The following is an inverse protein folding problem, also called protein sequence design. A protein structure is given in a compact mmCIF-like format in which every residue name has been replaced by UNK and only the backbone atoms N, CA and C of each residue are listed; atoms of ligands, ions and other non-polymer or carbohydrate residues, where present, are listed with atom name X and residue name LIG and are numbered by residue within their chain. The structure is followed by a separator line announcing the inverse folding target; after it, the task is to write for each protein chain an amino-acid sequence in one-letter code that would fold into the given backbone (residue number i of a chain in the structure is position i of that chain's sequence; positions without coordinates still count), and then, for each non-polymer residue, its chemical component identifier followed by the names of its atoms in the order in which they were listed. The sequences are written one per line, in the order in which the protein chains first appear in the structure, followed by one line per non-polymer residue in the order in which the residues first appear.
data_IF_662079383784
#
_entry.id   IF_662079383784
#
_cell.length_a   1.000
_cell.length_b   1.000
_cell.length_c   1.000
_cell.angle_alpha   90.00
_cell.angle_beta   90.00
_cell.angle_gamma   90.00
#
_symmetry.space_group_name_H-M   'P 1'
#
loop_
_entity.id
_entity.type
_entity.pdbx_description
1 polymer ?
#
# COMPACT_ATOMS: atom_id res chain seq x y z
N UNK A 1 -62.99 48.27 -22.38
CA UNK A 1 -63.60 48.10 -24.03
C UNK A 1 -63.30 47.27 -25.05
N UNK A 2 -63.39 46.44 -25.82
CA UNK A 2 -62.74 46.39 -26.80
C UNK A 2 -61.86 45.54 -27.31
N UNK A 3 -61.44 44.16 -27.54
CA UNK A 3 -60.50 43.48 -28.02
C UNK A 3 -61.61 42.28 -29.19
N UNK A 4 -61.81 42.83 -30.69
CA UNK A 4 -62.47 42.26 -31.09
C UNK A 4 -62.08 40.78 -30.98
N UNK A 5 -62.97 39.76 -31.15
CA UNK A 5 -62.56 38.34 -31.95
C UNK A 5 -62.26 38.49 -33.04
N UNK A 6 -61.05 37.32 -33.86
CA UNK A 6 -61.87 37.13 -35.12
C UNK A 6 -61.22 35.70 -35.30
N UNK A 7 -62.35 34.99 -35.46
CA UNK A 7 -62.61 33.32 -35.81
C UNK A 7 -62.44 33.52 -37.44
N UNK A 8 -60.95 32.54 -37.73
CA UNK A 8 -60.80 31.59 -38.70
C UNK A 8 -60.35 30.13 -38.34
N UNK A 9 -61.72 29.67 -38.91
CA UNK A 9 -61.59 28.63 -39.93
C UNK A 9 -60.05 27.49 -39.18
N UNK A 10 -61.25 26.49 -39.41
CA UNK A 10 -60.37 24.86 -38.81
C UNK A 10 -60.23 24.29 -40.54
N UNK A 11 -58.96 24.13 -40.89
CA UNK A 11 -58.79 23.24 -42.06
C UNK A 11 -57.19 23.24 -42.30
N UNK A 12 -56.09 23.08 -41.53
CA UNK A 12 -54.76 22.44 -41.91
C UNK A 12 -53.74 21.55 -41.19
N UNK A 13 -54.81 20.32 -41.26
CA UNK A 13 -53.81 19.20 -40.93
C UNK A 13 -52.10 19.43 -40.80
N UNK A 14 -51.80 20.05 -39.96
CA UNK A 14 -50.25 19.47 -39.88
C UNK A 14 -50.35 17.57 -38.89
N UNK A 15 -49.85 17.35 -40.05
CA UNK A 15 -49.45 15.33 -39.44
C UNK A 15 -48.43 16.05 -38.33
N UNK A 16 -49.59 15.02 -37.44
CA UNK A 16 -48.77 14.25 -35.91
C UNK A 16 -47.43 14.09 -36.33
N UNK A 17 -46.66 14.43 -36.45
CA UNK A 17 -45.64 14.03 -35.83
C UNK A 17 -45.49 13.77 -34.53
N UNK A 18 -45.86 12.25 -34.48
CA UNK A 18 -45.49 11.72 -33.49
C UNK A 18 -43.73 11.38 -33.68
N UNK A 19 -43.43 12.14 -32.96
CA UNK A 19 -42.18 11.72 -31.90
C UNK A 19 -42.61 10.83 -30.99
N UNK A 20 -42.12 9.54 -32.09
CA UNK A 20 -42.39 8.12 -30.82
C UNK A 20 -41.15 9.04 -29.59
N UNK A 21 -41.73 8.77 -28.74
CA UNK A 21 -41.05 9.05 -27.31
C UNK A 21 -40.34 7.27 -27.49
N UNK A 22 -39.16 7.57 -28.13
CA UNK A 22 -38.79 6.50 -27.29
C UNK A 22 -38.95 6.26 -26.00
N UNK A 23 -39.24 5.43 -25.18
CA UNK A 23 -39.97 5.25 -23.89
C UNK A 23 -38.45 5.38 -23.76
N UNK A 24 -37.75 6.26 -22.76
CA UNK A 24 -36.52 6.18 -21.99
C UNK A 24 -36.40 5.29 -21.02
N UNK A 25 -36.49 4.02 -21.40
CA UNK A 25 -36.26 2.84 -20.55
C UNK A 25 -35.48 3.25 -19.87
N UNK A 26 -35.60 3.33 -19.02
CA UNK A 26 -33.98 4.03 -17.48
C UNK A 26 -33.59 2.59 -17.13
N UNK A 27 -32.99 1.49 -18.10
CA UNK A 27 -32.57 0.30 -17.97
C UNK A 27 -31.45 0.40 -17.17
N UNK A 28 -31.02 1.19 -16.72
CA UNK A 28 -30.47 1.60 -15.29
C UNK A 28 -31.07 1.11 -13.75
N UNK A 29 -32.36 1.92 -14.33
CA UNK A 29 -33.25 1.72 -12.85
C UNK A 29 -33.86 0.24 -12.53
N UNK A 30 -33.73 -0.60 -14.12
CA UNK A 30 -34.26 -1.72 -13.55
C UNK A 30 -33.12 -2.87 -13.11
N UNK A 31 -31.85 -2.76 -13.06
CA UNK A 31 -30.96 -3.69 -12.66
C UNK A 31 -31.33 -4.12 -11.51
N UNK A 32 -30.86 -5.46 -10.76
CA UNK A 32 -31.04 -5.82 -9.36
C UNK A 32 -30.30 -4.75 -8.64
N UNK A 33 -30.75 -4.48 -7.11
CA UNK A 33 -29.91 -3.57 -6.40
C UNK A 33 -28.52 -4.40 -5.97
N UNK A 34 -28.12 -5.86 -6.24
CA UNK A 34 -26.72 -6.38 -5.84
C UNK A 34 -25.71 -6.00 -7.23
N UNK A 35 -26.18 -6.40 -8.47
CA UNK A 35 -25.69 -5.39 -9.40
C UNK A 35 -25.58 -3.84 -9.27
N UNK A 36 -26.01 -3.22 -8.72
CA UNK A 36 -26.10 -1.67 -8.78
C UNK A 36 -24.59 -1.42 -7.55
N UNK A 37 -25.22 -2.36 -6.52
CA UNK A 37 -23.88 -2.39 -5.61
C UNK A 37 -22.42 -2.93 -5.90
N UNK A 38 -22.64 -3.53 -6.96
CA UNK A 38 -21.36 -4.25 -7.52
C UNK A 38 -20.44 -3.04 -8.25
N UNK A 39 -21.57 -2.66 -9.37
CA UNK A 39 -20.81 -1.46 -10.24
C UNK A 39 -20.46 -0.32 -9.34
N UNK A 40 -21.20 0.14 -8.39
CA UNK A 40 -21.00 1.38 -6.89
C UNK A 40 -19.63 0.74 -6.11
N UNK A 41 -19.24 -0.86 -5.82
CA UNK A 41 -18.04 -0.87 -5.40
C UNK A 41 -17.13 -0.93 -5.86
N UNK A 42 -16.99 -0.31 -7.30
CA UNK A 42 -16.02 -0.50 -8.67
C UNK A 42 -15.61 1.23 -8.41
N UNK A 43 -16.60 1.73 -8.13
CA UNK A 43 -16.16 3.41 -8.09
C UNK A 43 -15.55 3.89 -6.96
N UNK A 44 -14.98 4.88 -7.27
CA UNK A 44 -14.23 6.29 -5.68
C UNK A 44 -15.47 6.55 -5.16
N UNK A 45 -15.20 6.67 -3.91
CA UNK A 45 -16.71 6.45 -3.18
C UNK A 45 -17.47 8.12 -3.25
N UNK A 46 -16.44 9.19 -3.77
CA UNK A 46 -17.21 10.48 -4.02
C UNK A 46 -18.13 10.02 -5.23
N UNK A 47 -17.46 9.03 -6.40
CA UNK A 47 -18.36 9.39 -7.48
C UNK A 47 -19.57 8.34 -7.27
N UNK A 48 -19.34 6.96 -6.91
CA UNK A 48 -20.64 6.31 -6.30
C UNK A 48 -21.53 6.78 -5.32
N UNK A 49 -20.96 7.81 -4.77
CA UNK A 49 -21.91 9.24 -3.87
C UNK A 49 -23.05 9.66 -5.08
N UNK A 50 -22.23 10.29 -6.48
CA UNK A 50 -22.25 11.39 -7.00
C UNK A 50 -23.87 10.32 -8.21
N UNK A 51 -23.65 9.23 -8.02
CA UNK A 51 -24.36 8.12 -9.51
C UNK A 51 -26.23 7.96 -8.72
N UNK A 52 -25.99 8.77 -6.91
CA UNK A 52 -27.43 9.28 -6.63
C UNK A 52 -28.05 10.17 -7.39
N UNK A 53 -27.83 10.38 -8.18
CA UNK A 53 -28.71 11.56 -8.99
C UNK A 53 -29.34 11.08 -10.32
N UNK A 54 -28.47 9.63 -10.57
CA UNK A 54 -29.00 8.54 -11.69
C UNK A 54 -30.55 8.21 -11.66
N UNK A 55 -31.01 8.10 -10.51
CA UNK A 55 -31.99 7.08 -10.32
C UNK A 55 -32.46 7.00 -8.88
N UNK A 56 -34.07 6.81 -8.48
CA UNK A 56 -34.41 6.42 -7.34
C UNK A 56 -33.80 5.76 -6.62
N UNK A 57 -33.39 5.04 -7.25
CA UNK A 57 -32.98 3.17 -6.89
C UNK A 57 -31.52 3.24 -6.76
N UNK A 58 -30.58 4.60 -7.35
CA UNK A 58 -29.29 4.33 -6.85
C UNK A 58 -29.16 5.30 -5.74
N UNK A 59 -30.24 5.95 -5.36
CA UNK A 59 -29.85 6.50 -4.27
C UNK A 59 -29.65 5.85 -3.00
N UNK A 60 -28.67 6.10 -2.05
CA UNK A 60 -28.71 5.28 -1.03
C UNK A 60 -28.19 4.08 -1.04
N UNK A 61 -28.09 2.94 -2.50
CA UNK A 61 -27.29 1.69 -2.31
C UNK A 61 -25.39 1.97 -2.01
N UNK A 62 -24.79 3.26 -2.79
CA UNK A 62 -23.70 3.80 -2.30
C UNK A 62 -23.29 2.80 -0.75
N UNK A 63 -24.09 3.42 0.08
CA UNK A 63 -24.01 3.41 1.52
C UNK A 63 -23.87 1.69 1.71
N UNK A 64 -24.31 0.55 0.86
CA UNK A 64 -23.97 -0.42 1.04
C UNK A 64 -23.12 -1.24 0.86
N UNK A 65 -21.75 -0.41 0.00
CA UNK A 65 -20.72 -0.78 -0.18
C UNK A 65 -19.85 -1.26 0.68
N UNK A 66 -19.37 -2.71 0.54
CA UNK A 66 -18.03 -3.07 1.51
C UNK A 66 -16.64 -2.71 1.26
N UNK A 67 -16.97 -1.68 0.43
CA UNK A 67 -15.01 -1.10 0.01
C UNK A 67 -15.42 0.47 0.31
N UNK A 68 -14.86 0.82 1.49
CA UNK A 68 -14.54 2.02 2.37
C UNK A 68 -12.99 2.51 1.75
N UNK A 69 -13.07 3.36 0.47
CA UNK A 69 -11.87 4.26 0.23
C UNK A 69 -12.02 5.33 0.49
N UNK A 70 -11.41 6.33 0.92
CA UNK A 70 -11.13 7.32 2.00
C UNK A 70 -9.78 8.06 1.67
N UNK A 71 -9.25 7.88 0.02
CA UNK A 71 -8.38 8.95 -0.49
C UNK A 71 -8.45 9.81 -0.96
N UNK A 72 -7.69 10.90 -0.09
CA UNK A 72 -7.68 12.57 -0.52
C UNK A 72 -6.45 12.84 -0.83
N UNK A 73 -6.17 12.33 -2.06
CA UNK A 73 -4.82 12.73 -2.98
C UNK A 73 -5.12 13.85 -3.11
N UNK A 74 -6.14 14.40 -3.91
CA UNK A 74 -6.57 16.11 -4.25
C UNK A 74 -6.23 16.59 -3.57
N UNK A 75 -6.90 16.48 -2.27
CA UNK A 75 -6.24 17.47 -1.13
C UNK A 75 -4.64 17.54 -0.65
N UNK A 76 -4.33 16.52 -0.71
CA UNK A 76 -2.37 16.89 -0.47
C UNK A 76 -2.22 17.51 -1.85
N UNK A 77 -2.53 17.42 -2.72
CA UNK A 77 -2.14 18.21 -3.88
C UNK A 77 -2.39 19.93 -3.60
N UNK A 78 -3.68 20.45 -3.11
CA UNK A 78 -3.86 21.74 -2.79
C UNK A 78 -2.76 21.79 -1.48
N UNK A 79 -2.09 20.94 -0.85
CA UNK A 79 -1.77 21.30 0.54
C UNK A 79 -0.24 21.72 -0.01
N UNK A 80 0.09 20.88 -0.73
CA UNK A 80 1.51 21.10 -1.24
C UNK A 80 1.63 22.34 -2.28
N UNK A 81 1.01 22.74 -2.70
CA UNK A 81 0.88 23.94 -3.34
C UNK A 81 0.47 25.39 -2.61
N UNK A 82 -0.28 25.29 -1.51
CA UNK A 82 -0.39 26.03 -0.20
C UNK A 82 -0.52 25.14 1.21
N UNK A 83 0.41 25.20 1.54
CA UNK A 83 0.64 24.55 2.85
C UNK A 83 -0.23 25.25 4.02
N UNK A 84 -0.72 26.39 4.28
CA UNK A 84 -2.02 27.16 4.46
C UNK A 84 -3.55 26.23 4.49
N UNK A 85 -3.42 25.79 3.90
CA UNK A 85 -4.68 24.90 3.88
C UNK A 85 -5.06 23.47 4.27
N UNK A 86 -3.74 23.35 4.63
CA UNK A 86 -3.77 22.03 5.78
C UNK A 86 -4.75 21.32 6.69
N UNK A 87 -4.98 22.92 7.48
CA UNK A 87 -5.70 22.53 8.41
C UNK A 87 -7.24 22.71 8.20
N UNK A 88 -7.83 23.32 7.37
CA UNK A 88 -8.83 23.50 6.83
C UNK A 88 -9.20 21.94 5.73
N UNK A 89 -8.37 21.03 5.01
CA UNK A 89 -8.77 20.32 4.37
C UNK A 89 -8.65 19.28 5.36
N UNK A 90 -7.49 19.34 6.52
CA UNK A 90 -8.04 18.40 7.58
C UNK A 90 -9.46 18.14 8.25
N UNK A 91 -10.28 19.46 8.37
CA UNK A 91 -11.07 19.22 9.05
C UNK A 91 -11.90 18.66 8.23
N UNK A 92 -11.84 19.47 6.83
CA UNK A 92 -12.79 18.71 5.35
C UNK A 92 -12.79 17.24 5.61
N UNK A 93 -11.79 16.81 5.63
CA UNK A 93 -11.70 15.33 5.38
C UNK A 93 -11.93 14.55 6.53
N UNK A 94 -11.88 14.67 7.65
CA UNK A 94 -12.64 14.18 8.88
C UNK A 94 -14.08 14.53 8.89
N UNK A 95 -14.81 15.95 8.38
CA UNK A 95 -16.26 15.79 8.32
C UNK A 95 -16.71 14.58 7.37
N UNK A 96 -15.97 14.54 6.09
CA UNK A 96 -16.87 14.03 5.04
C UNK A 96 -16.48 12.19 5.19
N UNK A 97 -15.41 11.97 6.22
CA UNK A 97 -15.14 10.37 6.39
C UNK A 97 -16.55 10.31 7.52
N UNK A 98 -16.91 11.12 8.59
CA UNK A 98 -17.92 10.99 9.53
C UNK A 98 -18.93 10.73 8.93
N UNK A 99 -18.96 11.95 7.90
CA UNK A 99 -20.31 11.79 7.19
C UNK A 99 -21.02 10.43 6.73
N UNK A 100 -20.13 10.41 6.03
CA UNK A 100 -19.97 8.50 5.25
C UNK A 100 -20.74 7.20 6.26
N UNK A 101 -19.60 7.23 7.37
CA UNK A 101 -19.40 6.45 8.00
C UNK A 101 -20.87 6.36 9.21
N UNK A 102 -21.45 8.02 9.26
CA UNK A 102 -22.66 8.01 10.20
C UNK A 102 -23.92 7.17 9.36
N UNK A 103 -23.94 7.69 7.50
CA UNK A 103 -24.73 7.29 6.62
C UNK A 103 -24.45 5.55 6.82
N UNK A 104 -23.38 4.65 6.93
CA UNK A 104 -23.62 3.37 6.61
C UNK A 104 -24.68 2.55 7.26
N UNK A 105 -25.44 1.58 6.80
CA UNK A 105 -26.12 0.74 7.24
C UNK A 105 -25.64 0.68 8.96
N UNK A 106 -26.47 0.82 9.98
CA UNK A 106 -25.90 -0.18 11.11
C UNK A 106 -26.51 -1.62 11.18
N UNK A 107 -26.35 -2.41 10.06
CA UNK A 107 -26.74 -3.95 10.01
C UNK A 107 -25.61 -4.23 10.30
N UNK A 108 -25.18 -4.63 11.26
CA UNK A 108 -23.74 -5.48 11.29
C UNK A 108 -23.33 -6.77 10.11
N UNK A 109 -24.34 -6.77 9.84
CA UNK A 109 -24.07 -8.14 8.73
C UNK A 109 -23.77 -7.73 7.85
N UNK A 110 -22.74 -6.53 7.40
CA UNK A 110 -22.10 -7.01 6.24
C UNK A 110 -20.40 -6.70 6.70
N UNK A 111 -19.53 -7.77 6.45
CA UNK A 111 -18.67 -7.53 6.40
C UNK A 111 -17.91 -6.59 5.45
N UNK A 112 -16.71 -5.60 5.97
CA UNK A 112 -15.92 -4.40 5.27
C UNK A 112 -15.13 -5.55 4.45
N UNK A 113 -15.15 -5.76 3.15
CA UNK A 113 -14.27 -6.11 2.42
C UNK A 113 -12.72 -4.75 2.34
N UNK A 114 -13.11 -3.83 2.27
CA UNK A 114 -11.81 -2.59 2.08
C UNK A 114 -11.90 -1.41 3.27
N UNK A 115 -11.35 -1.10 3.73
CA UNK A 115 -11.40 0.34 4.89
C UNK A 115 -9.85 0.72 4.92
N UNK A 116 -9.94 1.82 3.60
CA UNK A 116 -8.93 2.75 3.62
C UNK A 116 -9.32 4.19 3.98
N UNK A 117 -7.63 4.52 5.38
CA UNK A 117 -7.93 5.67 5.46
C UNK A 117 -6.56 6.36 5.23
N UNK A 118 -6.57 7.35 3.92
CA UNK A 118 -4.87 7.60 2.84
C UNK A 118 -5.15 9.36 2.92
N UNK A 119 -4.80 10.04 3.96
CA UNK A 119 -4.85 11.37 4.59
C UNK A 119 -3.93 11.50 5.62
N UNK A 120 -3.14 12.56 5.57
CA UNK A 120 -2.68 13.09 6.65
C UNK A 120 -4.06 14.06 7.51
N UNK A 121 -4.15 12.80 8.27
CA UNK A 121 -5.40 13.91 9.35
C UNK A 121 -4.43 14.65 10.43
N UNK A 122 -3.66 14.45 10.91
CA UNK A 122 -2.64 15.16 12.08
C UNK A 122 -3.54 14.35 13.57
N UNK A 123 -2.65 14.66 14.61
CA UNK A 123 -2.63 14.05 15.90
C UNK A 123 -3.74 14.65 16.22
N UNK A 124 -4.23 15.88 15.92
CA UNK A 124 -5.38 16.23 16.81
C UNK A 124 -6.91 16.03 16.56
N UNK A 125 -7.08 15.19 15.93
CA UNK A 125 -8.07 13.83 15.80
C UNK A 125 -8.03 12.33 15.82
N UNK A 126 -6.55 12.12 16.74
CA UNK A 126 -6.65 10.71 17.27
C UNK A 126 -7.67 10.11 17.79
N UNK A 127 -8.56 10.63 18.41
CA UNK A 127 -9.75 10.04 19.50
C UNK A 127 -10.65 9.69 17.82
N UNK A 128 -10.55 10.17 16.73
CA UNK A 128 -11.83 10.31 15.66
C UNK A 128 -11.04 9.18 14.60
N UNK A 129 -9.85 8.94 14.55
CA UNK A 129 -9.46 7.97 13.99
C UNK A 129 -9.45 6.10 14.81
N UNK A 130 -9.32 6.69 16.01
CA UNK A 130 -9.46 5.88 17.09
C UNK A 130 -11.19 5.03 16.78
N UNK A 131 -11.88 6.14 16.84
CA UNK A 131 -13.64 5.66 16.23
C UNK A 131 -13.44 4.93 15.11
N UNK A 132 -12.79 5.34 14.13
CA UNK A 132 -12.84 4.55 12.62
C UNK A 132 -12.35 3.13 12.43
N UNK A 133 -11.37 3.06 13.57
CA UNK A 133 -10.57 1.55 13.80
C UNK A 133 -11.64 0.82 14.18
N UNK A 134 -11.96 1.38 15.61
CA UNK A 134 -13.57 1.11 16.07
C UNK A 134 -14.19 0.63 14.71
N UNK A 135 -14.85 1.34 13.88
CA UNK A 135 -15.93 0.99 12.56
C UNK A 135 -15.39 -0.20 12.29
N UNK A 136 -14.41 -0.15 12.28
CA UNK A 136 -13.95 -1.07 10.84
C UNK A 136 -13.43 -2.41 11.03
N UNK A 137 -13.51 -2.63 12.61
CA UNK A 137 -12.99 -4.01 13.65
C UNK A 137 -14.42 -4.57 13.87
N UNK A 138 -15.30 -3.54 13.90
CA UNK A 138 -17.05 -3.78 14.38
C UNK A 138 -17.16 -4.52 12.94
N UNK A 139 -17.01 -4.25 12.05
CA UNK A 139 -17.76 -4.60 10.88
C UNK A 139 -16.66 -5.75 9.87
N UNK A 140 -15.29 -6.40 11.16
CA UNK A 140 -15.01 -7.97 10.21
C UNK A 140 -13.76 -7.20 9.40
N UNK A 141 -13.28 -5.97 9.34
CA UNK A 141 -12.39 -5.72 7.82
C UNK A 141 -11.66 -6.32 7.42
N UNK A 142 -11.72 -7.32 6.06
CA UNK A 142 -10.85 -7.47 5.24
C UNK A 142 -9.27 -7.31 4.88
N UNK A 143 -9.51 -5.57 4.33
CA UNK A 143 -8.16 -5.07 4.32
C UNK A 143 -8.24 -3.66 5.22
N UNK A 144 -7.41 -3.35 5.75
CA UNK A 144 -7.78 -2.30 6.48
C UNK A 144 -6.26 -1.68 6.63
N UNK A 145 -6.37 -0.23 5.66
CA UNK A 145 -5.41 0.27 5.29
C UNK A 145 -5.84 2.09 6.10
N UNK A 146 -4.36 1.97 7.00
CA UNK A 146 -4.33 3.65 7.70
C UNK A 146 -2.89 4.21 6.93
N UNK A 147 -3.26 4.89 6.35
CA UNK A 147 -2.04 5.35 5.62
C UNK A 147 -2.18 7.34 6.48
N UNK A 148 -1.02 7.84 7.33
CA UNK A 148 -1.49 8.77 7.09
C UNK A 148 0.34 9.87 7.21
N UNK A 149 0.65 9.58 6.89
CA UNK A 149 2.09 10.31 5.69
C UNK A 149 1.44 11.14 5.48
N UNK A 150 2.91 11.91 6.25
CA UNK A 150 2.72 13.55 5.78
C UNK A 150 3.14 13.84 4.59
N UNK A 151 2.65 15.03 4.04
CA UNK A 151 3.46 15.68 3.07
C UNK A 151 4.04 17.36 3.39
N UNK A 152 5.05 17.33 3.11
CA UNK A 152 5.93 18.70 3.92
C UNK A 152 6.67 18.30 4.58
N UNK A 153 7.81 19.41 5.02
CA UNK A 153 8.69 19.62 6.33
C UNK A 153 8.27 20.28 7.50
N UNK A 154 7.24 19.33 8.29
CA UNK A 154 7.05 20.03 9.72
C UNK A 154 7.32 18.61 10.34
N UNK A 155 8.29 18.47 11.27
CA UNK A 155 8.69 17.68 11.55
C UNK A 155 8.28 17.28 13.21
N UNK A 156 7.38 18.06 13.54
CA UNK A 156 6.69 18.57 14.74
C UNK A 156 5.48 18.36 15.40
N UNK A 157 4.63 17.63 14.65
CA UNK A 157 3.34 16.92 14.84
C UNK A 157 3.82 15.09 15.44
N UNK A 158 3.59 15.26 16.40
CA UNK A 158 4.11 13.28 17.16
C UNK A 158 3.05 13.00 16.31
N UNK A 159 3.25 11.48 15.71
CA UNK A 159 2.37 10.54 15.09
C UNK A 159 1.18 10.29 16.05
N UNK A 160 0.09 9.66 14.87
CA UNK A 160 -1.27 8.95 15.98
C UNK A 160 -0.57 7.96 16.55
N UNK A 161 -0.81 7.42 17.72
CA UNK A 161 -0.44 6.46 18.75
C UNK A 161 -1.44 5.47 18.64
N UNK A 162 -1.29 4.22 18.23
CA UNK A 162 -2.40 2.88 18.25
C UNK A 162 -2.65 2.72 19.60
N UNK A 163 -4.13 3.05 19.84
CA UNK A 163 -5.02 2.55 20.83
C UNK A 163 -4.85 0.72 21.11
N UNK A 164 -4.18 0.73 21.65
CA UNK A 164 -4.08 -0.67 22.04
C UNK A 164 -5.32 -1.67 22.92
N UNK A 165 -5.46 -0.38 23.62
CA UNK A 165 -6.95 -0.76 24.87
C UNK A 165 -8.31 -1.39 23.45
N UNK A 166 -8.21 -1.17 22.08
CA UNK A 166 -9.16 -1.24 21.42
C UNK A 166 -8.94 -3.20 20.51
N UNK A 167 -7.79 -4.05 20.80
CA UNK A 167 -7.29 -5.19 20.54
C UNK A 167 -8.19 -6.23 21.92
N UNK A 168 -7.96 -6.02 23.24
CA UNK A 168 -8.30 -6.93 24.10
C UNK A 168 -8.76 -5.82 25.52
N UNK A 169 -9.94 -6.48 25.64
CA UNK A 169 -10.33 -5.93 26.97
C UNK A 169 -9.68 -6.65 28.42
N UNK A 170 -9.11 -5.72 29.48
CA UNK A 170 -8.28 -6.26 30.47
C UNK A 170 -9.72 -6.85 31.58
N UNK A 171 -9.85 -8.13 31.59
CA UNK A 171 -10.77 -8.83 32.87
C UNK A 171 -10.73 -8.12 33.79
N UNK A 172 -11.58 -7.45 34.68
CA UNK A 172 -11.54 -6.84 35.89
C UNK A 172 -11.21 -7.54 37.28
N UNK A 173 -11.95 -9.44 36.89
CA UNK A 173 -12.15 -9.97 38.03
C UNK A 173 -11.14 -10.92 37.82
N UNK A 174 -10.32 -11.15 37.00
CA UNK A 174 -9.24 -12.31 36.86
C UNK A 174 -7.74 -11.19 36.19
N UNK A 175 -6.74 -11.14 37.15
CA UNK A 175 -5.58 -10.64 36.69
C UNK A 175 -5.12 -11.51 35.22
N UNK A 176 -4.23 -11.15 34.10
CA UNK A 176 -3.81 -12.00 33.60
C UNK A 176 -4.59 -12.93 31.99
N UNK A 177 -5.96 -12.20 32.68
CA UNK A 177 -6.79 -13.06 31.24
C UNK A 177 -7.61 -11.69 30.07
N UNK A 178 -7.06 -11.85 28.66
CA UNK A 178 -7.45 -10.97 27.63
C UNK A 178 -8.20 -11.75 26.99
N UNK A 179 -9.54 -10.89 27.30
CA UNK A 179 -10.26 -11.13 26.23
C UNK A 179 -10.13 -10.36 24.63
N UNK A 180 -10.40 -11.15 23.18
CA UNK A 180 -10.31 -10.18 22.32
C UNK A 180 -11.75 -9.41 22.23
N UNK A 181 -11.82 -7.95 22.21
CA UNK A 181 -12.56 -7.46 21.73
C UNK A 181 -13.82 -7.97 20.50
N UNK A 182 -12.90 -8.11 18.97
CA UNK A 182 -13.19 -7.89 17.63
C UNK A 182 -12.92 -9.71 17.58
N UNK A 183 -13.66 -10.05 16.49
CA UNK A 183 -13.18 -10.89 15.31
C UNK A 183 -12.15 -10.66 14.31
N UNK A 184 -11.28 -10.89 14.63
CA UNK A 184 -9.64 -10.38 13.51
C UNK A 184 -9.74 -11.54 12.61
N UNK A 185 -10.32 -12.54 12.42
CA UNK A 185 -9.80 -13.82 11.95
C UNK A 185 -10.64 -13.43 10.14
N UNK A 186 -11.41 -12.76 9.78
CA UNK A 186 -11.64 -11.85 8.53
C UNK A 186 -10.80 -10.82 7.97
N UNK A 187 -9.42 -10.44 8.95
CA UNK A 187 -8.14 -9.51 8.32
C UNK A 187 -7.33 -10.39 7.73
N UNK A 188 -7.03 -9.82 6.79
CA UNK A 188 -6.22 -10.61 5.52
C UNK A 188 -5.09 -9.49 5.16
N UNK A 189 -5.24 -8.64 4.97
CA UNK A 189 -4.18 -7.29 4.85
C UNK A 189 -4.26 -5.97 6.38
N UNK A 190 -3.16 -5.91 6.76
CA UNK A 190 -3.02 -4.61 7.52
C UNK A 190 -1.78 -4.04 6.84
N UNK A 191 -2.26 -2.57 6.78
CA UNK A 191 -1.22 -1.57 6.32
C UNK A 191 -1.19 -0.60 7.44
N UNK A 192 0.17 0.00 8.09
CA UNK A 192 0.35 0.76 8.59
C UNK A 192 1.02 2.02 8.07
N UNK A 193 1.00 3.05 7.51
CA UNK A 193 1.90 4.14 7.58
C UNK A 193 1.88 5.15 8.85
N UNK A 194 3.09 5.75 9.13
CA UNK A 194 3.07 6.70 9.79
C UNK A 194 2.48 7.13 10.97
N UNK A 195 2.60 6.04 12.05
CA UNK A 195 1.98 5.50 13.22
C UNK A 195 2.90 4.97 14.37
N UNK A 196 2.32 5.31 15.35
CA UNK A 196 3.08 5.00 16.74
C UNK A 196 2.77 3.29 17.28
N UNK A 197 3.41 2.63 16.87
CA UNK A 197 1.87 1.13 17.48
C UNK A 197 3.55 0.21 18.24
N UNK A 198 3.26 -0.43 18.95
CA UNK A 198 4.22 -1.20 20.05
C UNK A 198 4.48 -2.50 19.40
N UNK A 199 5.40 -3.57 20.06
CA UNK A 199 5.76 -5.24 19.56
C UNK A 199 4.74 -5.64 19.67
N UNK A 200 4.03 -5.17 21.12
CA UNK A 200 3.05 -6.00 21.77
C UNK A 200 2.10 -6.10 20.54
N UNK A 201 1.47 -4.98 20.28
CA UNK A 201 0.65 -4.64 19.58
C UNK A 201 0.36 -5.44 18.30
N UNK A 202 1.72 -5.54 17.28
CA UNK A 202 2.01 -5.94 15.96
C UNK A 202 1.93 -7.84 16.41
N UNK A 203 2.42 -8.51 17.85
CA UNK A 203 2.31 -9.19 18.06
C UNK A 203 1.28 -10.18 17.66
N UNK A 204 0.19 -8.98 18.76
CA UNK A 204 -1.17 -9.66 18.37
C UNK A 204 -1.81 -9.82 17.56
N UNK A 205 -1.76 -8.84 16.47
CA UNK A 205 -2.30 -9.39 14.95
C UNK A 205 -1.46 -10.28 14.45
N UNK A 206 -0.02 -11.02 14.41
CA UNK A 206 0.44 -11.88 13.87
C UNK A 206 -0.39 -13.02 14.71
N UNK A 207 -0.77 -13.11 15.89
CA UNK A 207 -0.98 -14.49 16.37
C UNK A 207 -2.37 -14.34 16.43
N UNK A 208 -3.51 -13.34 16.75
CA UNK A 208 -4.72 -13.54 16.44
C UNK A 208 -5.78 -13.52 15.19
N UNK A 209 -4.67 -12.99 13.94
CA UNK A 209 -5.38 -12.65 12.88
C UNK A 209 -5.13 -13.99 11.90
N UNK A 210 -5.64 -15.18 11.98
CA UNK A 210 -5.71 -16.31 11.29
C UNK A 210 -5.42 -16.40 10.05
N UNK A 211 -6.09 -15.21 9.41
CA UNK A 211 -6.40 -14.99 7.54
C UNK A 211 -5.36 -14.05 7.14
N UNK A 212 -4.58 -13.39 7.74
CA UNK A 212 -3.49 -12.51 7.96
C UNK A 212 -2.46 -12.95 6.53
N UNK A 213 -3.05 -12.06 5.33
CA UNK A 213 -1.68 -12.68 4.27
C UNK A 213 -0.73 -11.78 4.08
N UNK A 214 -0.94 -10.30 4.13
CA UNK A 214 -0.12 -9.07 3.81
C UNK A 214 -0.35 -8.23 5.36
N UNK A 215 1.15 -7.98 5.56
CA UNK A 215 1.52 -7.04 6.75
C UNK A 215 2.38 -6.21 6.06
N UNK A 216 1.94 -4.52 5.94
CA UNK A 216 3.04 -3.47 6.00
C UNK A 216 2.77 -2.65 7.04
N UNK A 217 4.43 -1.83 7.43
CA UNK A 217 4.76 -1.51 8.15
C UNK A 217 5.86 -0.21 7.53
N UNK A 218 5.24 0.80 7.93
CA UNK A 218 6.06 1.96 7.05
C UNK A 218 6.13 2.97 8.10
N UNK A 219 7.04 3.53 8.10
CA UNK A 219 6.90 5.05 9.30
C UNK A 219 6.52 4.57 10.34
N UNK A 220 7.05 3.66 11.03
CA UNK A 220 6.32 2.84 12.11
C UNK A 220 7.47 3.98 13.69
N UNK A 221 7.51 4.30 14.38
CA UNK A 221 7.73 4.51 15.69
C UNK A 221 7.25 3.63 16.94
N UNK A 222 7.96 3.66 17.70
CA UNK A 222 7.88 2.87 18.63
C UNK A 222 8.05 1.06 18.98
N UNK A 223 8.74 0.38 17.21
CA UNK A 223 8.68 -0.86 17.02
C UNK A 223 10.41 -0.92 17.37
N UNK A 224 10.56 -1.46 17.61
CA UNK A 224 11.92 -1.92 18.44
C UNK A 224 12.28 -3.64 18.17
N UNK A 225 11.20 -4.61 18.47
CA UNK A 225 11.48 -5.86 17.69
C UNK A 225 10.43 -6.50 17.24
N UNK A 226 10.25 -6.88 15.27
CA UNK A 226 9.62 -6.93 14.57
C UNK A 226 9.57 -8.87 14.78
N UNK A 227 9.01 -9.87 15.26
CA UNK A 227 9.02 -11.14 15.22
C UNK A 227 7.82 -11.50 14.35
N UNK A 228 8.02 -11.98 13.57
CA UNK A 228 6.94 -13.18 12.54
C UNK A 228 6.86 -14.72 12.59
N UNK A 229 6.56 -14.94 13.62
CA UNK A 229 6.24 -16.79 14.05
C UNK A 229 5.40 -16.99 14.30
N UNK A 230 4.74 -18.01 13.89
CA UNK A 230 3.79 -19.12 14.99
C UNK A 230 3.12 -19.84 13.59
N UNK A 231 2.38 -20.94 14.18
CA UNK A 231 2.13 -21.98 13.47
C UNK A 231 0.88 -21.84 12.94
N UNK A 232 0.26 -20.82 12.55
CA UNK A 232 -1.13 -20.37 11.99
C UNK A 232 -0.84 -18.91 11.09
N UNK A 233 0.56 -18.66 10.78
CA UNK A 233 0.97 -17.48 10.08
C UNK A 233 0.41 -18.59 8.37
N UNK A 234 -0.56 -17.44 7.50
CA UNK A 234 -0.67 -17.77 6.43
C UNK A 234 0.56 -16.11 5.72
N UNK A 235 0.95 -15.62 6.37
CA UNK A 235 1.85 -14.30 5.74
C UNK A 235 2.40 -15.27 4.35
N UNK A 236 2.12 -14.19 3.32
CA UNK A 236 2.46 -14.43 1.70
C UNK A 236 3.26 -13.19 1.91
N UNK A 237 3.54 -12.07 2.53
CA UNK A 237 4.07 -10.42 2.03
C UNK A 237 4.17 -9.61 3.58
N UNK A 238 5.22 -9.38 3.57
CA UNK A 238 5.52 -9.03 4.35
C UNK A 238 6.37 -7.34 4.21
N UNK A 239 6.63 -6.33 4.42
CA UNK A 239 6.94 -5.23 4.28
C UNK A 239 7.16 -4.18 5.49
N UNK A 240 8.41 -4.07 5.33
CA UNK A 240 9.24 -3.13 6.20
C UNK A 240 9.84 -1.80 5.63
N UNK A 241 9.63 -0.53 6.14
CA UNK A 241 10.65 0.30 5.65
C UNK A 241 10.47 1.95 6.80
N UNK A 242 11.30 2.01 7.02
CA UNK A 242 11.70 3.19 7.21
C UNK A 242 11.45 3.28 9.21
N UNK A 243 11.15 2.08 9.64
CA UNK A 243 10.44 2.43 11.31
C UNK A 243 12.32 2.63 11.83
N UNK A 244 11.57 3.67 12.41
CA UNK A 244 13.03 4.66 13.82
C UNK A 244 12.78 3.75 14.77
N UNK A 245 13.93 3.18 15.18
CA UNK A 245 14.17 2.61 16.33
C UNK A 245 14.11 0.89 16.87
N UNK A 246 14.33 0.37 15.14
CA UNK A 246 14.02 -1.09 15.15
C UNK A 246 15.02 -1.74 15.50
N UNK A 247 15.54 -2.49 15.94
CA UNK A 247 16.68 -3.19 16.49
C UNK A 247 16.68 -4.46 15.75
N UNK A 248 15.58 -5.45 15.71
CA UNK A 248 15.28 -6.99 15.11
C UNK A 248 14.57 -7.33 14.26
N UNK A 249 14.62 -7.90 13.48
CA UNK A 249 13.52 -8.73 12.87
C UNK A 249 14.03 -9.95 12.63
N UNK A 250 13.05 -10.71 13.32
CA UNK A 250 12.73 -12.25 13.43
C UNK A 250 11.90 -12.77 12.46
N UNK A 251 12.30 -13.20 11.22
CA UNK A 251 11.33 -14.18 10.27
C UNK A 251 11.18 -15.30 10.00
N UNK A 252 10.56 -16.07 10.53
CA UNK A 252 9.75 -17.64 10.50
C UNK A 252 8.25 -17.97 9.94
N UNK A 253 8.77 -17.61 8.64
CA UNK A 253 6.97 -17.74 7.91
C UNK A 253 7.14 -18.79 6.74
N UNK A 254 7.11 -20.09 6.89
CA UNK A 254 6.93 -21.07 5.25
C UNK A 254 6.37 -20.71 4.58
N UNK A 255 5.07 -19.97 4.63
CA UNK A 255 4.14 -19.67 3.19
C UNK A 255 4.69 -17.99 2.51
N UNK A 256 5.72 -16.84 3.34
CA UNK A 256 6.15 -16.32 3.09
C UNK A 256 6.80 -15.99 1.40
N UNK A 257 6.19 -15.23 0.55
CA UNK A 257 6.72 -15.19 -0.57
C UNK A 257 7.14 -14.15 -1.14
N UNK A 258 7.13 -13.09 -0.68
CA UNK A 258 7.61 -11.32 -0.74
C UNK A 258 7.78 -10.67 0.53
N UNK A 259 9.46 -10.36 0.55
CA UNK A 259 9.69 -9.79 2.15
C UNK A 259 10.53 -8.74 1.30
N UNK A 260 9.90 -7.22 2.16
CA UNK A 260 10.90 -5.70 1.94
C UNK A 260 10.94 -5.92 3.62
N UNK A 261 12.57 -5.55 3.98
CA UNK A 261 12.64 -5.04 5.06
C UNK A 261 14.14 -4.06 5.04
N UNK A 262 13.94 -3.60 5.85
CA UNK A 262 15.56 -2.65 6.23
C UNK A 262 16.81 -3.75 7.31
N UNK A 263 17.70 -3.81 6.90
CA UNK A 263 19.24 -4.67 7.18
C UNK A 263 19.06 -3.87 8.84
N UNK A 264 19.00 -4.93 9.70
CA UNK A 264 19.16 -4.17 10.89
C UNK A 264 20.52 -5.86 11.97
N UNK A 265 21.07 -5.10 13.10
CA UNK A 265 21.83 -6.14 13.37
C UNK A 265 21.67 -7.52 13.97
N UNK A 266 19.87 -7.41 14.37
CA UNK A 266 19.28 -8.38 14.73
C UNK A 266 18.62 -9.07 13.30
N UNK A 267 18.95 -9.08 12.34
CA UNK A 267 17.71 -9.89 10.90
C UNK A 267 18.21 -11.10 11.57
N UNK A 268 17.31 -11.85 11.44
CA UNK A 268 17.10 -13.17 11.36
C UNK A 268 15.84 -14.04 10.32
N UNK A 269 16.03 -14.53 9.33
CA UNK A 269 15.33 -15.28 8.62
C UNK A 269 15.48 -17.04 8.08
N UNK A 270 14.29 -17.44 8.85
CA UNK A 270 14.38 -18.95 8.99
C UNK A 270 13.12 -19.26 8.68
N UNK A 271 13.50 -20.13 7.68
CA UNK A 271 12.55 -21.12 7.65
C UNK A 271 11.49 -20.57 6.62
N UNK A 272 11.84 -20.01 5.59
CA UNK A 272 11.47 -18.96 4.84
C UNK A 272 11.62 -19.46 3.11
N UNK A 273 11.02 -20.81 3.09
CA UNK A 273 11.20 -21.67 1.66
C UNK A 273 10.61 -21.07 0.69
N UNK A 274 9.95 -20.77 0.25
CA UNK A 274 8.64 -19.92 -0.32
C UNK A 274 8.86 -19.14 -0.94
N UNK A 275 10.18 -18.14 -0.22
CA UNK A 275 11.04 -17.07 -0.17
C UNK A 275 11.25 -16.44 -2.02
N UNK A 276 10.35 -16.12 -3.34
CA UNK A 276 10.97 -15.76 -4.44
C UNK A 276 11.31 -14.32 -4.82
N UNK A 277 10.88 -13.30 -3.45
CA UNK A 277 11.07 -11.85 -3.99
C UNK A 277 11.04 -11.05 -2.50
N UNK A 278 12.66 -10.64 -3.07
CA UNK A 278 13.27 -9.96 -1.02
C UNK A 278 13.86 -8.28 -2.22
N UNK A 279 13.10 -7.68 -1.02
CA UNK A 279 13.61 -6.22 -1.17
C UNK A 279 14.65 -5.62 0.70
N UNK A 280 15.77 -5.11 0.08
CA UNK A 280 16.64 -5.14 1.19
C UNK A 280 16.81 -3.67 1.15
N UNK A 281 16.48 -3.06 2.38
CA UNK A 281 17.39 -1.43 2.75
C UNK A 281 18.48 -1.93 3.02
N UNK A 282 19.36 -1.73 2.97
CA UNK A 282 20.79 -1.78 3.10
C UNK A 282 21.21 -0.17 3.62
N UNK A 283 21.75 0.13 5.05
CA UNK A 283 22.38 1.04 5.22
C UNK A 283 24.01 0.35 4.78
N UNK A 284 25.02 1.23 4.53
CA UNK A 284 26.61 1.65 4.62
C UNK A 284 26.81 0.77 5.57
N UNK A 285 26.91 0.84 6.92
CA UNK A 285 26.88 0.05 8.36
C UNK A 285 26.76 -1.55 8.62
N UNK A 286 25.44 -1.46 7.90
CA UNK A 286 25.15 -2.60 7.76
C UNK A 286 25.56 -3.67 6.56
N UNK A 287 26.37 -3.39 5.54
CA UNK A 287 26.89 -4.33 4.36
C UNK A 287 27.16 -5.87 4.85
N UNK A 288 28.04 -5.37 5.42
CA UNK A 288 28.27 -6.99 6.22
C UNK A 288 27.34 -7.96 6.52
N UNK A 289 25.87 -7.63 6.74
CA UNK A 289 24.71 -8.47 7.22
C UNK A 289 24.16 -8.54 5.99
N UNK A 290 24.42 -8.15 4.74
CA UNK A 290 23.92 -8.45 3.74
C UNK A 290 23.94 -9.89 2.86
N UNK A 291 25.48 -10.33 3.20
CA UNK A 291 25.47 -11.57 2.97
C UNK A 291 25.12 -12.92 3.48
N UNK A 292 24.74 -13.32 5.05
CA UNK A 292 23.80 -13.65 5.55
C UNK A 292 22.45 -13.64 4.99
N UNK A 293 22.04 -12.42 5.00
CA UNK A 293 20.76 -11.97 4.66
C UNK A 293 20.44 -12.95 3.16
N UNK A 294 21.23 -13.18 1.88
CA UNK A 294 21.37 -13.26 1.37
C UNK A 294 21.34 -15.53 1.12
N UNK A 295 22.45 -15.38 2.05
CA UNK A 295 22.39 -16.99 2.42
C UNK A 295 21.89 -17.91 2.73
N UNK A 296 20.19 -17.11 3.11
CA UNK A 296 18.96 -18.17 3.73
C UNK A 296 18.48 -18.42 2.22
N UNK A 297 18.41 -17.67 1.52
CA UNK A 297 16.92 -17.66 0.65
C UNK A 297 17.82 -17.44 -1.49
N UNK A 298 19.14 -18.27 -1.16
CA UNK A 298 19.63 -17.85 -2.74
C UNK A 298 19.43 -18.78 -3.66
N UNK A 299 18.69 -19.84 -3.38
CA UNK A 299 18.59 -21.22 -3.86
C UNK A 299 17.06 -21.08 -4.49
N UNK A 300 16.39 -20.09 -3.97
CA UNK A 300 14.77 -20.11 -4.47
C UNK A 300 14.83 -18.91 -4.77
N UNK A 301 15.23 -17.25 -4.80
CA UNK A 301 15.18 -16.00 -4.70
C UNK A 301 14.98 -15.84 -6.77
N UNK A 302 14.26 -15.26 -6.83
CA UNK A 302 14.10 -14.83 -8.09
C UNK A 302 14.09 -13.24 -8.49
N UNK A 303 13.69 -12.57 -7.40
CA UNK A 303 13.83 -11.35 -7.79
C UNK A 303 14.31 -10.93 -6.18
N UNK A 304 14.92 -9.83 -6.43
CA UNK A 304 16.21 -9.24 -5.60
C UNK A 304 16.22 -7.51 -5.51
N UNK A 305 15.97 -6.66 -4.78
CA UNK A 305 15.59 -5.24 -4.69
C UNK A 305 16.75 -4.79 -3.90
N UNK A 306 17.81 -4.11 -4.05
CA UNK A 306 18.83 -3.39 -2.84
C UNK A 306 18.60 -2.09 -3.09
N UNK A 307 17.72 -1.80 -2.13
CA UNK A 307 17.67 -0.39 -1.55
C UNK A 307 19.12 0.39 -1.19
N UNK A 308 20.03 0.90 -1.47
CA UNK A 308 21.37 1.27 -0.86
C UNK A 308 21.60 2.84 -0.59
N UNK A 309 20.61 3.88 0.75
CA UNK A 309 20.84 5.00 0.38
C UNK A 309 21.91 5.18 0.49
N UNK A 310 22.20 6.97 0.29
CA UNK A 310 23.30 7.72 0.71
C UNK A 310 24.54 6.78 1.34
N UNK A 311 25.56 7.64 0.65
CA UNK A 311 27.12 7.27 1.37
C UNK A 311 27.92 6.23 1.08
N UNK A 312 27.77 5.47 -0.17
CA UNK A 312 27.73 4.35 -0.54
C UNK A 312 29.53 4.56 -1.85
N UNK A 313 30.34 3.61 -1.20
CA UNK A 313 31.42 3.89 -2.33
C UNK A 313 31.79 2.87 -3.02
N UNK A 314 32.70 2.66 -3.93
CA UNK A 314 32.69 1.50 -5.05
C UNK A 314 33.35 0.06 -3.88
N UNK A 315 34.07 0.33 -3.21
CA UNK A 315 34.73 -0.32 -2.12
C UNK A 315 34.36 -1.18 -1.36
N UNK A 316 33.12 -0.34 -1.09
CA UNK A 316 32.19 -0.94 0.12
C UNK A 316 31.34 -1.79 0.10
N UNK A 317 31.14 -2.41 -1.56
CA UNK A 317 30.29 -3.27 -2.34
C UNK A 317 31.39 -4.63 -2.66
N UNK A 318 32.26 -4.49 -3.30
CA UNK A 318 33.15 -5.23 -3.80
C UNK A 318 33.87 -6.17 -3.01
N UNK A 319 34.16 -5.87 -1.80
CA UNK A 319 34.94 -6.76 -1.07
C UNK A 319 33.97 -7.78 -0.48
N UNK A 320 32.78 -8.22 -0.67
CA UNK A 320 32.13 -9.19 0.11
C UNK A 320 32.11 -10.37 -0.47
N UNK A 321 31.66 -11.26 -0.21
CA UNK A 321 31.51 -12.36 -1.07
C UNK A 321 30.19 -12.96 -0.80
N UNK A 322 29.39 -12.69 -1.72
CA UNK A 322 28.01 -13.15 -2.12
C UNK A 322 27.82 -14.50 -2.27
N UNK A 323 26.90 -15.13 -1.90
CA UNK A 323 26.49 -16.62 -2.41
C UNK A 323 25.97 -16.13 -4.38
N UNK A 324 26.12 -17.31 -5.24
CA UNK A 324 25.35 -17.42 -5.96
C UNK A 324 23.99 -17.56 -6.30
N UNK A 325 23.45 -16.38 -6.69
CA UNK A 325 21.82 -16.03 -6.85
C UNK A 325 21.55 -16.88 -8.43
N UNK A 326 21.57 -18.02 -8.42
CA UNK A 326 21.20 -19.12 -9.48
C UNK A 326 19.89 -18.57 -10.09
N UNK A 327 19.01 -18.72 -9.52
CA UNK A 327 17.48 -18.53 -9.85
C UNK A 327 17.05 -16.86 -9.96
N UNK A 328 18.25 -16.26 -10.03
CA UNK A 328 17.78 -15.23 -9.63
C UNK A 328 17.72 -14.30 -11.20
N UNK A 329 15.71 -13.78 -11.29
CA UNK A 329 15.85 -13.46 -12.88
C UNK A 329 15.62 -11.81 -13.07
N UNK A 330 15.08 -11.45 -12.06
CA UNK A 330 15.12 -10.04 -11.86
C UNK A 330 15.95 -9.03 -10.66
N UNK A 331 17.03 -8.27 -10.97
CA UNK A 331 17.79 -7.00 -9.97
C UNK A 331 17.41 -5.93 -10.22
N UNK A 332 16.94 -5.03 -9.04
CA UNK A 332 16.84 -3.92 -8.98
C UNK A 332 17.72 -3.11 -7.97
N UNK A 333 18.33 -1.94 -8.69
CA UNK A 333 19.38 -1.61 -7.43
C UNK A 333 18.81 -0.14 -7.21
N UNK A 334 18.05 0.23 -6.42
CA UNK A 334 18.50 1.67 -5.84
C UNK A 334 19.31 2.35 -5.42
N UNK A 335 20.07 3.02 -5.95
CA UNK A 335 21.55 3.43 -6.01
C UNK A 335 21.50 4.94 -5.47
N UNK A 336 21.63 5.49 -4.27
CA UNK A 336 22.50 7.23 -4.05
C UNK A 336 23.45 7.25 -3.84
N UNK A 337 24.73 7.71 -4.98
CA UNK A 337 25.83 7.73 -4.98
C UNK A 337 26.58 8.85 -3.97
N UNK A 338 27.55 8.99 -3.65
CA UNK A 338 28.38 10.11 -3.21
C UNK A 338 28.94 10.63 -4.03
N UNK A 339 29.11 11.92 -4.08
CA UNK A 339 29.39 13.06 -5.32
C UNK A 339 30.68 12.43 -6.14
N UNK A 340 31.39 11.36 -5.77
CA UNK A 340 32.14 10.72 -6.97
C UNK A 340 32.38 8.78 -6.91
N UNK A 341 31.14 8.53 -6.60
CA UNK A 341 31.45 7.71 -6.50
C UNK A 341 30.83 6.60 -7.40
N UNK A 342 31.80 5.88 -8.13
CA UNK A 342 31.14 5.13 -9.39
C UNK A 342 30.36 3.46 -9.07
N UNK A 343 29.34 3.32 -9.93
CA UNK A 343 28.66 2.33 -9.82
C UNK A 343 29.06 1.01 -9.99
N UNK A 344 30.47 0.93 -10.48
CA UNK A 344 31.00 -0.45 -10.66
C UNK A 344 30.85 -1.21 -9.70
N UNK A 345 31.20 -1.03 -8.25
CA UNK A 345 30.87 -1.60 -7.15
C UNK A 345 29.83 -2.78 -7.32
N UNK A 346 28.69 -2.27 -8.45
CA UNK A 346 27.41 -3.25 -8.21
C UNK A 346 27.68 -4.26 -9.14
N UNK A 347 28.21 -4.01 -9.99
CA UNK A 347 28.88 -5.46 -10.95
C UNK A 347 28.95 -6.58 -9.83
N UNK A 348 29.28 -6.66 -8.81
CA UNK A 348 29.24 -8.11 -8.32
C UNK A 348 28.45 -8.56 -8.07
N UNK A 349 26.69 -8.11 -8.24
CA UNK A 349 25.56 -8.63 -7.98
C UNK A 349 25.45 -8.74 -9.70
N UNK A 350 25.60 -8.52 -10.52
CA UNK A 350 25.38 -9.58 -11.98
C UNK A 350 26.22 -10.74 -12.11
N UNK A 351 27.85 -10.09 -11.58
CA UNK A 351 28.77 -11.95 -11.47
C UNK A 351 28.09 -12.77 -10.71
N UNK A 352 27.02 -12.81 -9.85
CA UNK A 352 26.58 -13.63 -9.00
C UNK A 352 25.30 -14.02 -9.23
N UNK A 353 24.97 -13.64 -10.68
CA UNK A 353 23.68 -13.56 -11.27
C UNK A 353 23.79 -14.36 -12.53
N UNK A 354 24.26 -15.58 -12.78
CA UNK A 354 24.46 -16.32 -14.15
C UNK A 354 23.03 -15.96 -14.95
N UNK A 355 22.19 -16.21 -14.47
CA UNK A 355 20.64 -16.42 -15.17
C UNK A 355 19.94 -15.11 -15.09
N UNK A 356 20.54 -13.62 -14.83
CA UNK A 356 19.82 -12.87 -14.76
C UNK A 356 19.03 -12.37 -16.17
N UNK A 357 17.76 -11.97 -16.27
CA UNK A 357 17.12 -11.83 -17.24
C UNK A 357 16.57 -10.13 -17.24
N UNK A 358 16.68 -9.71 -16.03
CA UNK A 358 16.00 -7.92 -15.96
C UNK A 358 17.21 -7.45 -15.15
N UNK A 359 17.97 -5.94 -14.95
CA UNK A 359 18.47 -5.38 -14.48
C UNK A 359 17.94 -4.39 -14.56
N UNK A 360 17.55 -3.48 -13.88
CA UNK A 360 17.05 -1.99 -13.70
C UNK A 360 17.99 -1.64 -12.83
N UNK A 361 18.62 -0.34 -12.75
CA UNK A 361 19.30 0.41 -11.90
C UNK A 361 18.80 1.55 -11.34
N UNK A 362 18.33 2.33 -10.67
CA UNK A 362 17.68 3.61 -10.22
C UNK A 362 18.74 3.86 -10.00
N UNK A 363 19.50 5.21 -10.37
CA UNK A 363 20.25 6.56 -9.27
C UNK A 363 19.65 7.90 -9.22
N UNK A 364 19.27 7.48 -7.56
CA UNK A 364 19.12 8.75 -7.19
C UNK A 364 20.38 10.27 -6.98
N UNK A 365 19.91 11.31 -7.67
CA UNK A 365 20.62 12.66 -7.63
C UNK A 365 19.92 13.45 -6.62
N UNK A 366 20.79 14.46 -6.12
CA UNK A 366 20.67 15.53 -4.52
C UNK A 366 19.54 16.47 -5.26
N UNK A 367 19.36 16.40 -6.89
CA UNK A 367 18.32 17.44 -7.38
C UNK A 367 17.52 16.18 -8.32
N UNK A 368 16.61 15.52 -7.11
CA UNK A 368 14.77 14.84 -7.94
C UNK A 368 14.75 14.18 -9.12
N UNK A 369 15.95 14.10 -10.04
CA UNK A 369 15.99 13.20 -11.34
C UNK A 369 16.87 11.82 -10.63
N UNK A 370 15.21 10.92 -10.89
CA UNK A 370 15.63 9.49 -10.56
C UNK A 370 15.96 9.02 -12.10
N UNK A 371 17.50 8.36 -12.63
CA UNK A 371 17.43 8.52 -14.07
C UNK A 371 16.94 6.51 -13.92
N UNK A 372 16.25 6.20 -14.57
CA UNK A 372 16.35 4.50 -14.49
C UNK A 372 17.05 4.27 -15.64
N UNK A 373 18.33 3.28 -15.34
CA UNK A 373 18.76 2.58 -16.43
C UNK A 373 18.51 1.14 -16.33
N UNK A 374 17.61 0.68 -17.70
CA UNK A 374 16.89 -0.26 -18.03
C UNK A 374 18.82 -1.09 -18.66
N UNK A 375 19.01 -2.32 -18.12
CA UNK A 375 20.20 -3.02 -18.70
C UNK A 375 19.65 -4.66 -19.45
N UNK A 376 18.92 -4.49 -20.39
CA UNK A 376 18.86 -6.03 -20.52
C UNK A 376 20.08 -7.00 -20.83
N UNK A 377 20.72 -7.59 -19.87
CA UNK A 377 21.43 -9.14 -20.21
C UNK A 377 21.32 -9.57 -20.66
N UNK A 378 21.33 -9.86 -22.66
CA UNK A 378 21.34 -10.66 -23.56
C UNK A 378 22.48 -11.68 -23.50
N UNK A 379 22.49 -12.71 -22.87
CA UNK A 379 23.31 -13.96 -22.69
C UNK A 379 22.96 -14.70 -24.54
N UNK A 380 23.76 -14.23 -25.24
CA UNK A 380 24.01 -14.73 -26.80
C UNK A 380 24.14 -16.18 -26.48
N UNK A 381 24.00 -17.06 -27.02
CA UNK A 381 24.29 -18.15 -26.53
C UNK A 381 25.28 -18.69 -28.51
N UNK A 382 25.99 -18.43 -28.54
CA UNK A 382 27.05 -18.54 -29.47
C UNK A 382 28.35 -18.65 -29.43
N UNK A 383 29.43 -20.04 -29.55
CA UNK A 383 30.31 -20.32 -29.63
C UNK A 383 31.17 -20.59 -28.52
N UNK A 384 32.03 -21.53 -29.09
CA UNK A 384 32.39 -22.31 -27.67
C UNK A 384 33.90 -22.23 -27.18
N UNK A 385 34.36 -21.07 -27.45
CA UNK A 385 35.85 -20.22 -27.82
C UNK A 385 35.52 -19.03 -27.43
N UNK A 386 36.27 -18.45 -26.13
CA UNK A 386 36.14 -17.14 -25.66
C UNK A 386 35.37 -16.83 -24.87
N UNK A 387 35.69 -16.23 -23.65
CA UNK A 387 35.04 -15.65 -22.10
C UNK A 387 34.08 -14.72 -22.16
N UNK A 388 33.02 -15.27 -21.51
CA UNK A 388 31.19 -14.26 -21.60
C UNK A 388 31.46 -13.07 -21.87
N UNK A 389 31.51 -12.95 -22.95
CA UNK A 389 31.49 -11.00 -23.24
C UNK A 389 29.87 -10.57 -22.84
N UNK A 390 30.02 -9.89 -21.55
CA UNK A 390 28.66 -9.14 -21.30
C UNK A 390 28.55 -7.87 -22.03
N UNK A 391 27.57 -8.23 -23.06
CA UNK A 391 27.20 -7.01 -23.51
C UNK A 391 25.99 -6.51 -23.07
N UNK A 392 26.49 -4.63 -22.31
CA UNK A 392 25.43 -3.77 -21.40
C UNK A 392 24.98 -3.04 -22.34
N UNK A 393 23.91 -3.32 -22.72
CA UNK A 393 22.84 -2.20 -23.44
C UNK A 393 22.20 -0.80 -22.64
N UNK A 394 23.07 0.22 -22.23
CA UNK A 394 22.50 0.92 -21.55
C UNK A 394 21.58 2.25 -22.52
N UNK A 395 20.38 1.86 -22.22
CA UNK A 395 18.90 2.61 -22.51
C UNK A 395 19.23 4.00 -21.59
N UNK A 396 19.66 5.06 -21.80
CA UNK A 396 19.14 6.05 -20.94
C UNK A 396 18.09 6.90 -21.75
N UNK A 397 16.82 6.64 -20.78
CA UNK A 397 15.36 7.41 -21.03
C UNK A 397 15.26 8.49 -20.65
N UNK A 398 15.57 9.80 -21.13
CA UNK A 398 15.19 11.22 -20.67
C UNK A 398 13.77 11.47 -20.26
N UNK A 399 13.54 12.58 -19.19
CA UNK A 399 12.80 11.74 -18.21
C UNK A 399 11.31 12.16 -19.22
N UNK A 400 10.26 11.87 -18.32
CA UNK A 400 8.68 12.28 -18.88
C UNK A 400 8.65 13.12 -17.98
#
# INVERSE_FOLDING_TARGET
MGGNSVICDSRFQLKKCAAERLDNYDWMSRLPDDILVVILSSLPLKEAGRTSVLSSSWKNLWKQTSRLNFNASSALDKIARDPKLRCEERHMYVRWVNSVLKSAPRKEALNLEHFRICFDVGKGFSGTITKWLKFAFKRRVERLELNLLEYGDNESEKQYVFPEDILFRKSIDIPHQTTTLYNFNSLKVLCFKNISISDEAIEFFLRNCTSLEQLVLQDINQLSNLEVRGPSLVLKSLYESFCVGLESIKVSAPNLTSLAVSITEGLVLENVPMLVDLAITCQKRHMPLLVPALSCCFSQLEILTLRLPWGYKDHDIARFNFPELLELKKLVVDFTPERDASVLGLMIFMRISPNLEEFLLMVGGSDYLCVIIWLFVCFFPFSPFYHSLLFIFLFLLAPI
#
